data_IF_137338195775
#
_entry.id   IF_137338195775
#
_cell.length_a   1.000
_cell.length_b   1.000
_cell.length_c   1.000
_cell.angle_alpha   90.00
_cell.angle_beta   90.00
_cell.angle_gamma   90.00
#
_symmetry.space_group_name_H-M   'P 1'
#
loop_
_entity.id
_entity.type
_entity.pdbx_description
1 polymer ?
#
# COMPACT_ATOMS: atom_id res chain seq x y z
N UNK A 1 -9.93 -7.16 -8.50
CA UNK A 1 -8.84 -6.93 -6.78
C UNK A 1 -9.35 -5.78 -6.62
N UNK A 2 -9.81 -5.35 -5.74
CA UNK A 2 -10.91 -4.05 -5.22
C UNK A 2 -9.57 -2.84 -5.69
N UNK A 3 -10.11 -2.14 -6.94
CA UNK A 3 -9.04 -0.77 -7.10
C UNK A 3 -7.97 -0.74 -7.49
N UNK A 4 -6.92 -1.71 -7.70
CA UNK A 4 -5.45 -1.44 -7.49
C UNK A 4 -4.93 -0.60 -6.47
N UNK A 5 -5.84 -1.08 -5.38
CA UNK A 5 -5.08 -0.60 -4.43
C UNK A 5 -4.92 -1.28 -2.81
N UNK A 6 -5.00 -2.53 -2.76
CA UNK A 6 -5.04 -3.54 -2.16
C UNK A 6 -3.75 -4.28 -2.59
N UNK A 7 -2.78 -3.92 -2.56
CA UNK A 7 -1.37 -5.27 -2.52
C UNK A 7 -1.20 -6.39 -1.94
N UNK A 8 -1.40 -7.44 -2.58
CA UNK A 8 -1.84 -9.05 -2.27
C UNK A 8 -0.80 -9.47 -0.72
N UNK A 9 -1.16 -10.29 -0.50
CA UNK A 9 -0.38 -10.88 0.52
C UNK A 9 0.45 -12.12 0.50
N UNK A 10 1.63 -11.92 0.40
CA UNK A 10 2.33 -12.89 -0.18
C UNK A 10 3.60 -13.57 0.93
N UNK A 11 3.06 -13.88 2.35
CA UNK A 11 3.37 -14.51 3.09
C UNK A 11 3.46 -16.22 2.37
N UNK A 12 4.67 -16.38 3.42
CA UNK A 12 4.64 -18.11 2.41
C UNK A 12 4.17 -18.82 4.13
N UNK A 13 4.05 -18.25 4.82
CA UNK A 13 4.12 -19.52 6.64
C UNK A 13 2.95 -18.95 6.97
N UNK A 14 1.87 -19.81 6.91
CA UNK A 14 0.29 -19.26 7.09
C UNK A 14 -0.19 -18.26 7.01
N UNK A 15 -0.53 -18.19 5.54
CA UNK A 15 -1.05 -16.55 5.46
C UNK A 15 -2.78 -16.40 5.70
N UNK A 16 -2.61 -15.58 5.83
CA UNK A 16 -4.25 -14.72 6.10
C UNK A 16 -4.73 -15.08 4.65
N UNK A 17 -6.14 -15.31 4.55
CA UNK A 17 -7.01 -15.15 3.51
C UNK A 17 -7.74 -13.67 3.50
N UNK A 18 -8.30 -13.21 2.33
CA UNK A 18 -9.18 -12.02 2.06
C UNK A 18 -8.67 -11.03 2.79
N UNK A 19 -7.50 -10.73 3.07
CA UNK A 19 -6.31 -9.45 3.81
C UNK A 19 -5.62 -9.65 2.83
N UNK A 20 -5.16 -7.97 2.69
CA UNK A 20 -4.13 -7.83 2.19
C UNK A 20 -3.60 -6.54 2.49
N UNK A 21 -2.31 -5.29 1.92
CA UNK A 21 -2.11 -4.15 2.68
C UNK A 21 -2.52 -3.47 1.66
N UNK A 22 -2.65 -1.92 2.12
CA UNK A 22 -3.39 -0.71 1.11
C UNK A 22 -2.53 0.44 1.91
N UNK A 23 -1.89 1.22 1.06
CA UNK A 23 -1.52 2.50 1.21
C UNK A 23 -2.05 3.79 1.56
N UNK A 24 -2.02 4.43 2.66
CA UNK A 24 -2.88 5.56 2.10
C UNK A 24 -1.82 7.06 2.93
N UNK A 25 -2.04 8.42 2.22
CA UNK A 25 -1.58 9.52 2.58
C UNK A 25 -2.80 10.76 3.13
N UNK A 26 -2.36 10.84 4.24
CA UNK A 26 -3.54 11.88 5.06
C UNK A 26 -4.90 11.22 4.80
N UNK A 27 -4.92 10.03 5.17
CA UNK A 27 -6.30 9.50 5.19
C UNK A 27 -7.05 9.08 3.85
N UNK A 28 -6.12 9.27 2.28
CA UNK A 28 -6.49 8.60 1.02
C UNK A 28 -5.84 7.61 0.69
N UNK A 29 -6.57 7.41 0.44
CA UNK A 29 -5.99 5.47 -0.54
C UNK A 29 -5.12 5.89 -1.85
N UNK A 30 -4.33 5.35 -2.10
CA UNK A 30 -3.33 5.81 -3.12
C UNK A 30 -3.44 4.13 -3.35
N UNK A 31 -3.87 4.22 -4.85
CA UNK A 31 -3.70 2.84 -5.79
C UNK A 31 -2.78 2.70 -6.40
N UNK A 32 -2.26 1.73 -6.67
CA UNK A 32 -0.82 1.46 -7.56
C UNK A 32 -0.91 2.03 -8.90
N UNK A 33 0.46 2.73 -9.71
CA UNK A 33 0.74 2.80 -10.06
C UNK A 33 -0.02 4.72 -10.94
N UNK A 34 -0.51 5.10 -9.37
CA UNK A 34 -0.79 6.38 -9.36
C UNK A 34 0.06 7.59 -9.15
N UNK A 35 0.43 8.47 -9.73
CA UNK A 35 1.42 9.58 -8.90
C UNK A 35 1.17 10.37 -7.69
N UNK A 36 1.75 10.42 -6.97
CA UNK A 36 1.81 11.23 -5.53
C UNK A 36 2.49 12.51 -5.60
N UNK A 37 1.82 13.70 -6.10
CA UNK A 37 3.01 15.21 -6.29
C UNK A 37 3.28 15.41 -4.30
N UNK A 38 5.07 15.55 -4.31
CA UNK A 38 5.11 16.24 -3.00
C UNK A 38 5.52 17.40 -3.01
N UNK A 39 5.10 18.54 -4.31
CA UNK A 39 5.63 19.68 -4.67
C UNK A 39 6.73 19.84 -4.92
N UNK A 40 7.55 20.94 -4.51
CA UNK A 40 9.42 21.19 -4.52
C UNK A 40 9.84 20.81 -3.57
N UNK A 41 10.99 19.77 -3.71
CA UNK A 41 11.80 18.79 -2.93
C UNK A 41 12.83 19.35 -3.04
N UNK A 42 13.35 20.20 -1.92
CA UNK A 42 14.69 20.93 -1.69
C UNK A 42 15.63 20.12 -1.26
N UNK A 43 16.91 20.22 -0.32
CA UNK A 43 17.90 19.84 0.26
C UNK A 43 17.29 19.56 1.86
N UNK A 44 16.39 19.65 1.87
CA UNK A 44 15.65 19.25 3.62
C UNK A 44 14.66 18.06 2.94
N UNK A 45 15.08 16.86 4.15
CA UNK A 45 14.00 15.87 3.94
C UNK A 45 12.40 15.85 4.28
N UNK A 46 11.67 15.34 2.93
CA UNK A 46 10.48 15.54 3.19
C UNK A 46 9.58 14.47 3.31
N UNK A 47 8.86 14.11 3.79
CA UNK A 47 8.00 12.47 4.18
C UNK A 47 7.10 12.71 2.98
N UNK A 48 7.10 11.24 2.78
CA UNK A 48 5.72 10.59 1.54
C UNK A 48 4.35 11.01 2.40
N UNK A 49 4.47 10.55 3.27
CA UNK A 49 3.10 10.79 4.15
C UNK A 49 2.64 9.24 4.19
N UNK A 50 3.25 8.08 3.63
CA UNK A 50 2.80 7.15 3.45
C UNK A 50 2.08 6.34 5.00
N UNK A 51 1.32 5.34 5.05
CA UNK A 51 0.71 4.81 6.25
C UNK A 51 0.18 3.32 5.72
N UNK A 52 0.83 2.19 6.20
CA UNK A 52 0.15 1.21 5.49
C UNK A 52 -1.15 0.61 6.28
N UNK A 53 -2.05 -0.37 6.09
CA UNK A 53 -3.21 -0.27 6.86
C UNK A 53 -3.76 -1.61 5.73
N UNK A 54 -4.21 -2.79 6.85
CA UNK A 54 -5.23 -3.68 6.48
C UNK A 54 -6.46 -3.44 5.24
N UNK A 55 -6.56 -3.62 4.34
CA UNK A 55 -7.51 -3.96 3.95
C UNK A 55 -8.13 -5.17 3.35
N UNK A 56 -9.48 -5.51 3.10
CA UNK A 56 -10.12 -6.85 2.88
C UNK A 56 -10.35 -6.70 1.33
N UNK A 57 -10.29 -7.70 1.11
CA UNK A 57 -9.84 -8.34 -0.55
C UNK A 57 -11.02 -8.91 -1.16
N UNK A 58 -12.52 -8.80 -0.24
CA UNK A 58 -13.35 -9.63 -0.42
C UNK A 58 -13.49 -11.62 0.36
N UNK A 59 -14.67 -12.16 0.28
CA UNK A 59 -14.37 -13.26 1.09
C UNK A 59 -14.25 -13.10 2.64
N UNK A 60 -13.93 -14.29 2.68
CA UNK A 60 -14.00 -14.77 4.79
C UNK A 60 -12.52 -14.44 4.56
N UNK A 61 -12.50 -13.55 5.88
CA UNK A 61 -11.10 -13.48 6.51
C UNK A 61 -10.62 -14.68 7.34
N UNK A 62 -8.97 -14.99 7.64
CA UNK A 62 -8.90 -16.30 8.57
C UNK A 62 -7.74 -15.90 8.78
N UNK A 63 -7.39 -16.15 10.41
CA UNK A 63 -5.97 -15.63 10.63
C UNK A 63 -4.90 -16.56 9.72
N UNK A 64 -3.12 -15.93 9.99
CA UNK A 64 -2.31 -16.06 9.31
C UNK A 64 -1.45 -15.22 9.36
N UNK A 65 -0.32 -14.94 8.46
CA UNK A 65 0.10 -13.69 8.36
C UNK A 65 0.27 -12.94 7.09
N UNK A 66 0.78 -11.80 7.39
CA UNK A 66 0.12 -10.99 5.89
C UNK A 66 1.70 -10.56 5.36
N UNK A 67 2.12 -10.34 4.44
CA UNK A 67 3.00 -9.80 3.76
C UNK A 67 3.10 -9.12 2.65
N UNK A 68 3.30 -8.21 2.10
CA UNK A 68 3.05 -7.11 0.36
C UNK A 68 4.72 -6.72 0.65
N UNK A 69 5.05 -6.44 -1.10
CA UNK A 69 6.03 -5.95 -1.26
C UNK A 69 5.21 -5.04 -2.27
N UNK A 70 5.68 -3.62 -1.57
CA UNK A 70 5.52 -2.26 -2.83
C UNK A 70 6.54 -1.65 -3.15
N UNK A 71 6.64 -1.61 -4.47
CA UNK A 71 7.57 -0.51 -4.78
C UNK A 71 7.05 0.90 -4.63
N UNK A 72 8.28 1.56 -4.59
CA UNK A 72 7.97 3.30 -4.53
C UNK A 72 9.37 3.61 -5.94
N UNK A 73 8.38 4.45 -6.53
CA UNK A 73 8.90 5.26 -8.33
C UNK A 73 8.89 6.41 -7.81
N UNK A 74 9.96 7.22 -8.24
CA UNK A 74 10.40 8.47 -8.12
C UNK A 74 10.00 9.09 -9.40
N UNK A 75 9.79 10.21 -10.03
CA UNK A 75 9.81 10.95 -11.33
C UNK A 75 9.78 12.13 -11.00
N UNK A 76 10.28 13.12 -12.18
CA UNK A 76 10.33 14.59 -11.76
C UNK A 76 9.07 14.70 -12.46
N UNK A 77 8.40 16.23 -12.45
CA UNK A 77 7.20 16.75 -12.84
C UNK A 77 7.39 17.67 -13.56
#
# INVERSE_FOLDING_TARGET
DAGNSIFTNTASFSPAQGVGVQLTRNGTIIPANNTVSLGAVGTSAVSLGLTANYARTGGQVTAGNVKSIIGVTFVYQ
#
